data_IF_819773146942
#
_entry.id   IF_819773146942
#
_cell.length_a   1.000
_cell.length_b   1.000
_cell.length_c   1.000
_cell.angle_alpha   90.00
_cell.angle_beta   90.00
_cell.angle_gamma   90.00
#
_symmetry.space_group_name_H-M   'P 1'
#
loop_
_entity.id
_entity.type
_entity.pdbx_description
1 polymer ?
#
# COMPACT_ATOMS: atom_id res chain seq x y z
N UNK A 1 -26.20 5.15 -15.53
CA UNK A 1 -25.28 4.26 -13.98
C UNK A 1 -24.18 5.66 -14.47
N UNK A 2 -24.07 6.61 -13.33
CA UNK A 2 -23.15 7.66 -13.13
C UNK A 2 -22.82 8.52 -11.26
N UNK A 3 -21.86 6.79 -11.31
CA UNK A 3 -21.26 7.12 -9.59
C UNK A 3 -20.16 6.39 -9.02
N UNK A 4 -18.97 7.05 -9.76
CA UNK A 4 -17.61 7.00 -9.69
C UNK A 4 -16.71 7.66 -8.91
N UNK A 5 -17.29 8.92 -8.92
CA UNK A 5 -16.26 9.97 -9.04
C UNK A 5 -15.83 10.64 -7.75
N UNK A 6 -16.35 10.61 -6.45
CA UNK A 6 -16.41 11.41 -5.45
C UNK A 6 -15.91 10.70 -4.05
N UNK A 7 -16.09 9.42 -4.05
CA UNK A 7 -15.47 8.92 -2.34
C UNK A 7 -13.89 8.95 -2.12
N UNK A 8 -13.13 9.67 -2.40
CA UNK A 8 -11.34 9.62 -2.47
C UNK A 8 -11.13 11.01 -2.03
N UNK A 9 -12.03 11.80 -1.40
CA UNK A 9 -12.17 13.71 -1.08
C UNK A 9 -12.50 13.83 0.62
N UNK A 10 -12.99 13.53 1.04
CA UNK A 10 -12.87 12.95 2.67
C UNK A 10 -11.81 12.08 3.42
N UNK A 11 -10.69 12.16 4.06
CA UNK A 11 -9.40 12.04 4.90
C UNK A 11 -10.23 10.53 5.10
N UNK A 12 -11.50 10.13 4.89
CA UNK A 12 -12.08 8.61 6.03
C UNK A 12 -13.14 8.42 4.98
N UNK A 13 -13.21 7.03 4.36
CA UNK A 13 -14.21 6.24 3.77
C UNK A 13 -15.74 6.53 4.68
N UNK A 14 -16.84 7.15 4.19
CA UNK A 14 -17.86 7.04 5.07
C UNK A 14 -17.96 5.75 5.76
N UNK A 15 -18.67 5.61 6.88
CA UNK A 15 -18.84 4.56 7.26
C UNK A 15 -19.57 2.98 6.86
N UNK A 16 -20.67 3.70 6.16
CA UNK A 16 -21.95 2.38 5.62
C UNK A 16 -20.93 1.98 4.36
N UNK A 17 -20.35 2.99 3.28
CA UNK A 17 -19.43 2.26 2.57
C UNK A 17 -18.22 0.99 3.04
N UNK A 18 -17.68 1.84 4.68
CA UNK A 18 -16.47 0.89 4.87
C UNK A 18 -16.99 -0.40 5.23
N UNK A 19 -18.50 -0.17 5.82
CA UNK A 19 -18.97 -1.87 6.64
C UNK A 19 -19.41 -2.45 5.09
N UNK A 20 -19.39 -1.82 3.92
CA UNK A 20 -20.41 -2.59 2.74
C UNK A 20 -18.88 -3.27 2.05
N UNK A 21 -17.64 -2.63 2.34
CA UNK A 21 -17.03 -3.46 1.85
C UNK A 21 -16.44 -4.23 2.33
N UNK A 22 -16.26 -3.84 3.65
CA UNK A 22 -15.95 -4.79 4.57
C UNK A 22 -16.82 -6.09 4.66
N UNK A 23 -17.69 -6.30 4.49
CA UNK A 23 -19.07 -7.32 4.37
C UNK A 23 -18.69 -8.08 2.93
N UNK A 24 -18.10 -7.57 2.37
CA UNK A 24 -17.46 -7.76 0.69
C UNK A 24 -15.73 -8.49 0.98
N UNK A 25 -15.36 -8.47 2.17
CA UNK A 25 -13.88 -8.76 2.47
C UNK A 25 -13.05 -8.08 1.91
N UNK A 26 -12.95 -6.76 1.77
CA UNK A 26 -12.52 -5.38 1.54
C UNK A 26 -12.02 -4.78 2.79
N UNK A 27 -10.84 -4.89 3.07
CA UNK A 27 -10.52 -3.57 4.05
C UNK A 27 -9.78 -2.64 3.25
N UNK A 28 -10.23 -1.62 3.65
CA UNK A 28 -9.42 -0.02 3.22
C UNK A 28 -8.90 1.20 4.45
N UNK A 29 -7.71 1.37 4.24
CA UNK A 29 -6.64 2.25 5.11
C UNK A 29 -6.37 3.72 4.68
N UNK A 30 -7.11 4.79 5.40
CA UNK A 30 -6.57 6.02 4.89
C UNK A 30 -6.97 7.05 5.77
N UNK A 31 -6.27 7.76 6.24
CA UNK A 31 -5.57 8.55 4.84
C UNK A 31 -3.76 7.78 5.10
N UNK A 32 -3.12 7.64 3.72
CA UNK A 32 -2.16 7.20 3.66
C UNK A 32 -1.24 8.11 2.74
N UNK A 33 -0.61 8.90 4.01
CA UNK A 33 1.27 9.60 3.31
C UNK A 33 2.54 8.78 3.68
N UNK A 34 3.20 9.29 2.74
CA UNK A 34 4.70 9.00 2.72
C UNK A 34 5.75 9.62 1.81
N UNK A 35 6.79 8.45 1.05
CA UNK A 35 7.61 9.17 0.51
C UNK A 35 7.78 7.73 -0.78
N UNK A 36 7.85 7.59 -2.16
CA UNK A 36 7.80 7.23 -2.89
C UNK A 36 9.49 6.76 -3.81
N UNK A 37 10.15 6.20 -3.92
CA UNK A 37 11.14 6.23 -4.99
C UNK A 37 11.36 4.54 -5.73
N UNK A 38 11.20 5.13 -7.18
CA UNK A 38 11.68 4.02 -7.76
C UNK A 38 13.03 4.14 -8.35
N UNK A 39 13.97 2.86 -8.34
CA UNK A 39 14.97 2.43 -8.18
C UNK A 39 15.47 1.32 -9.40
N UNK A 40 16.28 1.56 -10.07
CA UNK A 40 16.86 0.51 -11.00
C UNK A 40 17.19 -1.09 -9.97
N UNK A 41 17.58 -1.03 -8.60
CA UNK A 41 17.93 -2.12 -7.96
C UNK A 41 17.77 -1.59 -6.25
N UNK A 42 17.71 -2.29 -5.44
CA UNK A 42 17.65 -2.93 -4.43
C UNK A 42 18.58 -1.96 -3.77
N UNK A 43 18.31 -0.77 -2.58
CA UNK A 43 19.50 -0.58 -1.96
C UNK A 43 19.08 -0.31 -0.83
N UNK A 44 19.84 0.26 0.62
CA UNK A 44 19.13 -0.18 1.99
C UNK A 44 19.09 1.78 2.19
N UNK A 45 18.14 2.07 2.91
CA UNK A 45 17.59 3.53 2.66
C UNK A 45 18.34 4.24 3.16
N UNK A 46 19.59 3.81 3.79
CA UNK A 46 20.14 4.73 4.25
C UNK A 46 21.60 5.52 3.25
N UNK A 47 21.87 4.55 2.10
CA UNK A 47 22.17 4.92 0.84
C UNK A 47 21.49 5.62 -0.44
N UNK A 48 20.26 6.27 -0.16
CA UNK A 48 19.34 6.12 -0.91
C UNK A 48 19.74 8.08 -1.26
N UNK A 49 19.51 8.09 -2.42
CA UNK A 49 19.68 9.43 -3.29
C UNK A 49 18.99 9.90 -3.14
N UNK A 50 18.77 11.17 -3.99
CA UNK A 50 17.52 12.49 -3.59
C UNK A 50 16.02 12.18 -4.80
N UNK A 51 15.77 10.80 -5.17
CA UNK A 51 14.84 10.84 -5.79
C UNK A 51 13.83 10.30 -5.40
N UNK A 52 13.43 11.12 -4.26
CA UNK A 52 12.29 10.82 -3.24
C UNK A 52 10.91 11.18 -3.97
N UNK A 53 9.73 10.78 -4.44
CA UNK A 53 8.54 11.54 -4.14
C UNK A 53 7.94 11.81 -2.97
N UNK A 54 6.88 12.51 -2.85
CA UNK A 54 5.83 12.70 -1.83
C UNK A 54 4.76 11.91 -2.19
N UNK A 55 4.05 11.12 -1.18
CA UNK A 55 2.66 10.80 -1.28
C UNK A 55 2.27 11.46 -0.54
N UNK A 56 1.74 12.79 -0.87
CA UNK A 56 0.53 13.18 -0.30
C UNK A 56 -1.05 12.91 -0.43
N UNK A 57 -1.99 12.08 0.72
CA UNK A 57 -3.23 11.58 0.32
C UNK A 57 -3.28 10.34 -0.78
N UNK A 58 -2.95 9.43 0.26
CA UNK A 58 -3.03 7.94 -0.29
C UNK A 58 -4.16 6.90 0.30
N UNK A 59 -3.93 6.12 -0.05
CA UNK A 59 -5.45 4.69 0.58
C UNK A 59 -4.02 3.40 0.64
N UNK A 60 -4.71 2.43 1.20
CA UNK A 60 -4.49 1.24 1.38
C UNK A 60 -5.27 0.17 1.17
N UNK A 61 -5.64 -0.60 -0.14
CA UNK A 61 -6.87 -1.39 -0.10
C UNK A 61 -6.15 -2.95 0.16
N UNK A 62 -6.60 -4.15 0.83
CA UNK A 62 -6.63 -5.27 1.02
C UNK A 62 -7.93 -5.94 0.85
N UNK A 63 -8.19 -7.05 0.00
CA UNK A 63 -9.18 -7.92 -0.25
C UNK A 63 -8.48 -9.25 0.37
N UNK A 64 -9.08 -10.33 0.22
CA UNK A 64 -8.54 -11.61 0.73
C UNK A 64 -8.08 -12.19 -0.69
N UNK A 65 -7.63 -11.30 -1.71
CA UNK A 65 -7.26 -11.94 -3.17
C UNK A 65 -5.64 -10.92 -3.46
N UNK A 66 -6.04 -9.01 -2.93
CA UNK A 66 -5.40 -8.38 -3.55
C UNK A 66 -4.85 -7.34 -2.39
N UNK A 67 -3.80 -7.03 -2.87
CA UNK A 67 -3.07 -5.84 -1.94
C UNK A 67 -3.15 -4.32 -3.35
N UNK A 68 -3.81 -3.58 -2.81
CA UNK A 68 -3.44 -1.77 -3.65
C UNK A 68 -2.64 -1.13 -2.56
N UNK A 69 -2.16 -0.25 -2.95
CA UNK A 69 -1.24 1.17 -2.64
C UNK A 69 -1.25 1.98 -3.81
N UNK A 70 -2.66 2.64 -3.38
CA UNK A 70 -2.94 3.77 -3.73
C UNK A 70 -2.22 5.15 -3.30
N UNK A 71 -1.26 6.16 -4.63
CA UNK A 71 -1.04 7.58 -4.44
C UNK A 71 -1.03 7.95 -5.36
N UNK A 72 -0.41 9.17 -5.19
CA UNK A 72 -0.12 10.30 -6.22
C UNK A 72 -1.02 10.17 -7.34
N UNK A 73 -2.49 10.01 -7.15
CA UNK A 73 -3.49 9.58 -7.95
C UNK A 73 -3.42 8.18 -9.28
N UNK A 74 -2.29 7.48 -8.99
CA UNK A 74 -2.18 5.96 -9.55
C UNK A 74 -2.12 4.84 -8.31
N UNK A 75 -2.12 3.51 -9.04
CA UNK A 75 -1.92 2.49 -8.09
C UNK A 75 -0.53 2.33 -7.93
N UNK A 76 0.14 2.61 -7.18
CA UNK A 76 2.14 2.74 -6.96
C UNK A 76 2.16 1.45 -6.92
N UNK A 77 1.28 0.45 -6.29
CA UNK A 77 1.39 -0.97 -6.06
C UNK A 77 0.05 -1.82 -6.36
N UNK A 78 0.07 -2.72 -7.22
CA UNK A 78 -1.34 -3.51 -7.00
C UNK A 78 -1.04 -5.24 -8.09
N UNK A 79 -1.14 -6.21 -6.93
CA UNK A 79 -0.70 -7.78 -6.71
C UNK A 79 -1.56 -8.49 -6.25
N UNK A 80 -1.38 -9.61 -6.45
CA UNK A 80 -2.15 -10.57 -5.23
C UNK A 80 -2.07 -10.64 -3.92
N UNK A 81 -2.63 -10.69 -2.97
CA UNK A 81 -2.25 -10.81 -1.79
C UNK A 81 -0.95 -11.59 -0.93
N UNK A 82 -0.28 -11.33 -0.56
CA UNK A 82 1.23 -12.45 -0.20
C UNK A 82 2.11 -12.49 -1.27
N UNK A 83 2.20 -11.30 -2.35
CA UNK A 83 2.76 -12.00 -3.61
C UNK A 83 4.39 -11.58 -3.12
N UNK A 84 5.23 -12.53 -3.26
CA UNK A 84 6.42 -12.90 -2.79
C UNK A 84 7.67 -11.51 -3.32
N UNK A 85 6.97 -11.04 -4.13
CA UNK A 85 7.35 -9.97 -5.00
C UNK A 85 7.66 -8.41 -3.96
N UNK A 86 6.50 -8.87 -2.67
CA UNK A 86 6.43 -7.13 -2.00
C UNK A 86 6.66 -8.11 -0.59
N UNK A 87 7.45 -6.84 0.37
CA UNK A 87 7.78 -7.20 1.57
C UNK A 87 6.77 -5.67 2.64
N UNK A 88 6.30 -6.18 3.53
CA UNK A 88 5.99 -4.90 4.08
C UNK A 88 6.54 -4.72 6.04
N UNK A 89 6.73 -4.13 6.03
CA UNK A 89 7.55 -3.87 7.78
C UNK A 89 6.78 -2.93 8.04
N UNK A 90 6.77 -3.07 10.01
CA UNK A 90 6.45 -2.30 10.55
C UNK A 90 7.92 -1.26 11.14
N UNK A 91 7.96 0.24 10.70
CA UNK A 91 9.08 0.77 11.25
C UNK A 91 8.71 2.00 12.21
N UNK A 92 7.41 1.39 12.94
CA UNK A 92 7.21 2.46 14.54
C UNK A 92 5.87 2.43 14.28
N UNK A 93 4.74 3.27 15.28
CA UNK A 93 3.57 3.02 15.25
C UNK A 93 3.03 3.63 14.34
N UNK A 94 3.35 4.93 13.53
CA UNK A 94 3.03 5.32 12.36
C UNK A 94 3.13 4.80 11.36
N UNK A 95 4.65 4.39 11.37
CA UNK A 95 6.24 3.76 9.91
C UNK A 95 5.74 2.96 9.38
N UNK A 96 5.98 2.38 8.13
CA UNK A 96 6.05 1.34 7.73
C UNK A 96 6.73 1.31 6.34
N UNK A 97 7.81 0.36 6.12
CA UNK A 97 8.17 -0.04 4.54
C UNK A 97 7.34 -0.71 4.33
N UNK A 98 7.32 -0.47 2.65
CA UNK A 98 6.80 -1.39 1.70
C UNK A 98 7.62 -1.22 0.33
N UNK A 99 8.38 -2.17 0.07
CA UNK A 99 9.08 -2.76 -1.30
C UNK A 99 8.56 -3.81 -2.28
N UNK A 100 8.95 -3.64 -3.30
CA UNK A 100 8.49 -4.10 -4.62
C UNK A 100 9.29 -4.10 -5.12
N UNK A 101 9.68 -5.66 -5.56
CA UNK A 101 10.16 -6.07 -7.04
C UNK A 101 9.06 -5.38 -8.52
N UNK A 102 9.89 -4.71 -8.87
CA UNK A 102 8.66 -4.26 -9.91
C UNK A 102 8.82 -5.33 -11.13
N UNK A 103 10.12 -5.72 -11.67
CA UNK A 103 10.43 -6.77 -12.48
C UNK A 103 9.72 -8.54 -12.17
N UNK A 104 9.37 -8.20 -10.71
CA UNK A 104 9.23 -9.94 -10.42
C UNK A 104 7.58 -9.49 -10.13
N UNK A 105 7.05 -8.30 -10.18
CA UNK A 105 5.39 -8.38 -10.03
C UNK A 105 5.18 -8.56 -11.92
N UNK A 106 5.75 -7.37 -12.75
CA UNK A 106 5.66 -7.04 -13.94
C UNK A 106 6.83 -7.06 -15.12
N UNK A 107 7.54 -8.11 -16.13
CA UNK A 107 8.06 -8.67 -16.84
C UNK A 107 8.90 -7.26 -17.64
N UNK A 108 7.74 -6.39 -17.98
CA UNK A 108 7.90 -5.52 -18.51
C UNK A 108 8.68 -3.95 -18.27
N UNK A 109 8.35 -4.14 -17.08
CA UNK A 109 8.97 -3.13 -15.87
C UNK A 109 9.80 -3.50 -15.38
N UNK A 110 11.12 -2.47 -14.80
CA UNK A 110 12.59 -3.21 -14.16
C UNK A 110 12.41 -1.88 -12.92
N UNK A 111 13.29 -2.85 -11.76
CA UNK A 111 13.63 -1.97 -11.11
C UNK A 111 12.63 -2.22 -9.39
N UNK A 112 12.74 -1.66 -8.60
CA UNK A 112 12.03 -1.78 -6.65
C UNK A 112 11.69 -0.55 -6.93
N UNK A 113 10.34 -0.24 -6.32
CA UNK A 113 9.46 0.33 -5.67
C UNK A 113 9.61 0.03 -4.22
N UNK A 114 10.41 1.52 -3.85
CA UNK A 114 10.42 1.90 -1.74
C UNK A 114 9.38 2.67 -1.52
N UNK A 115 8.57 2.41 -0.92
CA UNK A 115 7.08 3.01 -0.45
C UNK A 115 7.92 3.27 1.64
N UNK A 116 8.11 4.50 1.82
CA UNK A 116 8.05 5.00 2.97
C UNK A 116 6.64 5.51 3.75
N UNK A 117 5.85 4.71 4.12
CA UNK A 117 4.26 5.38 4.53
C UNK A 117 4.08 6.01 6.07
N UNK A 118 3.10 6.92 6.06
CA UNK A 118 2.76 7.49 6.87
C UNK A 118 0.96 7.16 7.42
N UNK A 119 1.19 6.72 8.56
CA UNK A 119 -0.39 6.12 8.40
C UNK A 119 -0.72 5.82 10.20
N UNK A 120 -2.01 5.86 10.78
CA UNK A 120 -2.25 6.15 12.14
C UNK A 120 -2.48 4.14 12.14
N UNK A 121 -2.46 4.02 11.18
CA UNK A 121 -3.39 2.00 10.98
C UNK A 121 -2.30 1.56 10.26
N UNK A 122 -0.72 1.66 10.75
CA UNK A 122 0.50 1.02 10.08
C UNK A 122 0.72 -0.48 11.14
N UNK A 123 0.01 -0.53 12.24
CA UNK A 123 0.07 -1.96 12.68
C UNK A 123 -0.86 -2.62 12.10
N UNK A 124 -2.42 -1.81 12.10
CA UNK A 124 -3.33 -2.89 11.90
C UNK A 124 -3.23 -3.03 10.40
N UNK A 125 -2.26 -2.55 9.65
CA UNK A 125 -2.44 -2.59 8.20
C UNK A 125 -1.59 -3.92 8.18
N UNK A 126 -0.41 -4.34 9.00
CA UNK A 126 0.83 -5.26 8.49
C UNK A 126 0.15 -6.30 9.60
N UNK A 127 -0.99 -6.26 10.34
CA UNK A 127 -1.75 -7.45 11.23
C UNK A 127 -2.49 -8.20 10.02
N UNK A 128 -3.61 -7.07 9.29
CA UNK A 128 -4.11 -7.99 8.13
C UNK A 128 -3.65 -8.44 7.28
N UNK A 129 -2.65 -7.88 6.65
CA UNK A 129 -1.46 -8.66 5.46
C UNK A 129 -1.07 -9.60 6.16
N UNK A 130 -0.39 -10.12 7.23
CA UNK A 130 -0.42 -10.91 7.71
C UNK A 130 -0.99 -12.15 7.95
N UNK A 131 -2.34 -11.79 8.58
CA UNK A 131 -3.54 -12.64 8.80
C UNK A 131 -4.39 -13.32 7.39
N UNK A 132 -3.83 -12.16 6.06
CA UNK A 132 -4.80 -12.80 4.84
C UNK A 132 -3.38 -13.37 3.85
N UNK A 133 -2.33 -13.70 4.49
CA UNK A 133 -1.16 -14.23 3.97
C UNK A 133 -1.08 -15.79 4.51
N UNK A 134 -1.93 -15.81 5.47
CA UNK A 134 -1.96 -16.70 5.98
C UNK A 134 -0.82 -17.48 7.14
N UNK A 135 -0.16 -16.72 8.16
CA UNK A 135 0.85 -16.59 9.04
C UNK A 135 -0.19 -16.63 10.35
N UNK A 136 -1.32 -17.77 10.12
CA UNK A 136 -1.47 -18.43 11.58
C UNK A 136 -0.17 -18.70 12.35
N UNK A 137 0.09 -18.02 13.26
CA UNK A 137 1.12 -18.55 14.30
C UNK A 137 0.63 -19.66 15.43
#
# INVERSE_FOLDING_TARGET
MKFMSRAFGSKELPLQLRSDLESEGIVVFGPVGGSVAHRSYRTALHYASSSWGNIDGGAIAMSRRRLIVWGNRTAIVDVPLGHPAVTMELQGPERMLLEADDFAIDRSRTGWTTLLLRTLHAPRIIQVYEEGVGVQR
#
